data_IF_938710022840
#
_entry.id   IF_938710022840
#
_cell.length_a   1.000
_cell.length_b   1.000
_cell.length_c   1.000
_cell.angle_alpha   90.00
_cell.angle_beta   90.00
_cell.angle_gamma   90.00
#
_symmetry.space_group_name_H-M   'P 1'
#
loop_
_entity.id
_entity.type
_entity.pdbx_description
1 polymer ?
#
# COMPACT_ATOMS: atom_id res chain seq x y z
N UNK A 1 12.76 -17.97 7.83
CA UNK A 1 14.09 -17.92 7.89
C UNK A 1 14.75 -16.71 8.54
N UNK A 2 16.16 -17.14 8.51
CA UNK A 2 17.15 -15.91 8.99
C UNK A 2 17.50 -15.28 7.36
N UNK A 3 17.75 -13.80 7.58
CA UNK A 3 18.06 -13.32 6.34
C UNK A 3 19.69 -13.45 5.89
N UNK A 4 19.39 -14.03 4.69
CA UNK A 4 21.04 -14.37 4.23
C UNK A 4 22.33 -13.11 4.08
N UNK A 5 21.77 -11.94 4.32
CA UNK A 5 22.94 -11.03 4.15
C UNK A 5 23.14 -11.26 5.64
N UNK A 6 23.12 -11.43 6.87
CA UNK A 6 23.63 -11.51 7.97
C UNK A 6 24.51 -12.66 8.21
N UNK A 7 24.54 -13.83 7.24
CA UNK A 7 25.25 -14.83 8.03
C UNK A 7 25.28 -15.63 6.71
N UNK A 8 26.50 -17.25 7.14
CA UNK A 8 26.81 -17.88 6.23
C UNK A 8 25.54 -18.74 5.36
N UNK A 9 25.54 -19.51 4.44
CA UNK A 9 24.31 -19.88 3.52
C UNK A 9 23.91 -21.40 4.29
N UNK A 10 25.52 -22.09 4.85
CA UNK A 10 25.12 -22.76 5.68
C UNK A 10 24.34 -22.82 6.95
N UNK A 11 24.16 -21.86 7.61
CA UNK A 11 23.87 -21.14 9.04
C UNK A 11 21.74 -21.55 8.57
N UNK A 12 21.25 -20.51 7.32
CA UNK A 12 20.27 -20.88 7.01
C UNK A 12 19.91 -22.56 6.89
N UNK A 13 20.60 -23.51 6.33
CA UNK A 13 20.26 -24.92 6.05
C UNK A 13 20.59 -25.43 7.16
N UNK A 14 21.31 -25.05 8.35
CA UNK A 14 20.99 -26.10 9.13
C UNK A 14 19.99 -25.54 9.84
N UNK A 15 19.29 -24.17 9.89
CA UNK A 15 18.34 -23.67 10.44
C UNK A 15 16.64 -24.38 9.89
N UNK A 16 17.09 -25.02 8.56
CA UNK A 16 16.04 -25.45 8.06
C UNK A 16 15.72 -27.12 7.94
N UNK A 17 17.26 -27.89 7.88
CA UNK A 17 17.14 -29.12 8.63
C UNK A 17 16.21 -29.22 10.13
N UNK A 18 16.97 -28.14 10.75
CA UNK A 18 16.43 -28.58 12.39
C UNK A 18 15.06 -28.17 12.45
N UNK A 19 14.41 -27.56 11.46
CA UNK A 19 13.05 -26.97 11.02
C UNK A 19 12.05 -28.78 10.59
N UNK A 20 12.86 -28.80 9.77
CA UNK A 20 12.02 -30.52 8.79
C UNK A 20 12.18 -31.34 10.16
N UNK A 21 13.35 -31.54 11.12
CA UNK A 21 13.71 -32.30 11.89
C UNK A 21 12.83 -32.50 13.17
N UNK A 22 11.96 -31.31 13.39
CA UNK A 22 10.56 -31.36 14.18
C UNK A 22 9.32 -30.93 13.63
N UNK A 23 9.39 -31.14 12.33
CA UNK A 23 8.68 -31.69 11.43
C UNK A 23 7.46 -30.62 10.65
N UNK A 24 8.80 -29.93 10.19
CA UNK A 24 7.69 -28.86 9.32
C UNK A 24 7.77 -29.21 7.85
N UNK A 25 6.82 -29.37 7.47
CA UNK A 25 6.12 -29.58 6.11
C UNK A 25 5.54 -28.28 5.25
N UNK A 26 6.45 -27.08 5.16
CA UNK A 26 6.03 -26.10 4.58
C UNK A 26 6.96 -25.63 3.58
N UNK A 27 6.94 -24.66 2.83
CA UNK A 27 7.79 -23.87 1.60
C UNK A 27 8.66 -23.08 2.82
N UNK A 28 9.73 -23.02 2.60
CA UNK A 28 11.10 -22.06 3.33
C UNK A 28 11.72 -20.94 2.77
N UNK A 29 11.58 -20.20 2.99
CA UNK A 29 11.81 -18.27 2.30
C UNK A 29 12.97 -17.91 2.95
N UNK A 30 13.40 -17.05 2.50
CA UNK A 30 14.49 -16.21 3.02
C UNK A 30 14.56 -14.65 2.24
N UNK A 31 14.77 -14.15 3.00
CA UNK A 31 15.03 -12.21 2.52
C UNK A 31 16.08 -12.36 1.63
N UNK A 32 15.83 -11.52 0.27
CA UNK A 32 16.79 -11.41 -0.52
C UNK A 32 16.50 -10.40 -1.18
N UNK A 33 15.95 -9.31 -0.53
CA UNK A 33 16.32 -7.72 -0.78
C UNK A 33 17.72 -7.27 -0.63
N UNK A 34 18.61 -7.65 0.39
CA UNK A 34 19.79 -7.00 0.17
C UNK A 34 20.65 -7.16 -1.21
N UNK A 35 21.31 -6.48 -1.70
CA UNK A 35 22.38 -6.64 -3.02
C UNK A 35 23.08 -7.81 -2.96
N UNK A 36 23.34 -8.67 -1.71
CA UNK A 36 24.56 -9.42 -1.65
C UNK A 36 23.75 -10.86 -1.21
N UNK A 37 22.81 -10.88 -0.93
CA UNK A 37 21.38 -12.14 -0.79
C UNK A 37 21.71 -13.01 -1.86
N UNK A 38 22.33 -13.87 -2.07
CA UNK A 38 21.97 -15.04 -3.09
C UNK A 38 21.10 -15.81 -2.58
N UNK A 39 20.08 -16.34 -3.06
CA UNK A 39 19.08 -17.71 -2.11
C UNK A 39 19.70 -18.57 -2.69
N UNK A 40 20.08 -19.58 -1.81
CA UNK A 40 19.66 -21.12 -3.00
C UNK A 40 18.83 -21.60 -2.64
N UNK A 41 19.12 -22.48 -4.07
CA UNK A 41 17.66 -23.14 -4.57
C UNK A 41 16.43 -23.97 -3.53
N UNK A 42 17.21 -24.15 -2.39
CA UNK A 42 16.07 -24.83 -1.51
C UNK A 42 15.42 -23.72 -0.54
N UNK A 43 15.56 -22.50 -0.86
CA UNK A 43 14.79 -21.17 -0.50
C UNK A 43 14.29 -20.59 -1.10
N UNK A 44 12.52 -19.76 -1.05
CA UNK A 44 11.78 -18.87 -2.01
C UNK A 44 12.26 -17.90 -1.35
N UNK A 45 12.91 -16.94 -2.53
CA UNK A 45 13.54 -15.27 -2.33
C UNK A 45 12.52 -14.17 -2.05
N UNK A 46 12.77 -13.81 -0.74
CA UNK A 46 11.57 -12.52 -0.69
C UNK A 46 12.35 -11.47 -1.02
N UNK A 47 11.18 -10.64 -1.56
CA UNK A 47 11.87 -9.48 -1.60
C UNK A 47 11.46 -8.33 -0.90
N UNK A 48 11.75 -7.12 -1.13
CA UNK A 48 11.09 -5.76 -0.36
C UNK A 48 11.54 -4.37 -1.44
N UNK A 49 11.50 -3.99 -0.57
CA UNK A 49 11.58 -2.22 -0.80
C UNK A 49 10.44 -1.47 0.35
N UNK A 50 10.91 0.16 0.02
CA UNK A 50 10.77 0.91 0.91
C UNK A 50 10.09 2.23 -0.25
N UNK A 51 9.58 3.54 0.36
CA UNK A 51 9.02 4.44 -0.40
C UNK A 51 10.24 5.66 -0.15
N UNK A 52 11.07 5.35 0.83
CA UNK A 52 12.11 6.63 1.05
C UNK A 52 13.45 5.50 1.84
N UNK A 53 14.37 6.28 1.82
CA UNK A 53 15.93 5.69 2.81
C UNK A 53 16.19 6.26 3.79
N UNK A 54 15.87 6.26 5.23
CA UNK A 54 16.10 7.23 6.02
C UNK A 54 17.36 6.71 6.66
N UNK A 55 18.02 5.48 6.16
CA UNK A 55 19.40 5.03 6.92
C UNK A 55 20.30 5.90 5.95
N UNK A 56 19.86 6.23 5.44
CA UNK A 56 21.26 7.30 4.37
C UNK A 56 21.14 7.96 4.93
N UNK A 57 22.85 8.57 5.02
CA UNK A 57 23.90 9.62 5.80
C UNK A 57 23.91 11.00 5.27
N UNK A 58 23.79 10.60 4.38
CA UNK A 58 23.90 11.78 3.01
C UNK A 58 23.21 13.28 3.26
N UNK A 59 23.28 14.41 3.22
CA UNK A 59 22.66 15.42 3.03
C UNK A 59 21.62 16.05 2.44
N UNK A 60 22.17 15.75 1.05
CA UNK A 60 21.43 15.64 -0.02
C UNK A 60 19.96 14.88 -0.42
N UNK A 61 19.04 15.80 -0.84
CA UNK A 61 18.09 15.00 -1.29
C UNK A 61 17.90 13.66 -2.40
N UNK A 62 17.20 12.76 -1.67
CA UNK A 62 17.23 11.53 -1.96
C UNK A 62 17.13 11.45 -3.44
N UNK A 63 17.99 10.64 -4.86
CA UNK A 63 17.12 10.48 -6.09
C UNK A 63 15.76 9.75 -5.68
N UNK A 64 14.74 10.22 -6.92
CA UNK A 64 13.62 8.89 -7.06
C UNK A 64 14.01 7.45 -7.38
N UNK A 65 13.54 6.49 -6.69
CA UNK A 65 14.03 5.30 -6.50
C UNK A 65 13.23 4.35 -7.56
N UNK A 66 13.33 3.09 -7.22
CA UNK A 66 13.02 2.30 -8.59
C UNK A 66 11.90 0.95 -7.56
N UNK A 67 10.67 1.69 -6.81
CA UNK A 67 10.11 0.90 -6.16
C UNK A 67 8.84 1.30 -6.66
N UNK A 68 8.83 2.54 -7.00
CA UNK A 68 7.52 2.92 -7.59
C UNK A 68 7.42 2.34 -9.48
N UNK A 69 8.05 1.78 -9.43
CA UNK A 69 8.39 1.44 -11.10
C UNK A 69 7.47 -0.36 -11.20
N UNK A 70 6.65 -0.33 -12.49
CA UNK A 70 6.06 -1.51 -12.55
C UNK A 70 6.49 -2.08 -13.87
N UNK A 71 7.70 -3.10 -13.15
CA UNK A 71 8.92 -3.45 -14.36
C UNK A 71 8.86 -5.15 -14.05
N UNK A 72 9.60 -5.89 -15.52
CA UNK A 72 9.30 -7.58 -15.08
C UNK A 72 10.50 -7.94 -14.18
N UNK A 73 11.21 -6.60 -13.66
CA UNK A 73 12.68 -7.14 -12.90
C UNK A 73 11.82 -7.59 -11.55
N UNK A 74 12.09 -8.75 -11.09
CA UNK A 74 11.70 -9.46 -9.58
C UNK A 74 12.85 -8.71 -8.58
N UNK A 75 14.44 -8.81 -8.84
CA UNK A 75 15.54 -8.07 -8.00
C UNK A 75 15.05 -6.87 -7.55
N UNK A 76 14.93 -6.31 -6.91
CA UNK A 76 15.09 -5.02 -6.32
C UNK A 76 16.74 -4.57 -5.51
N UNK A 77 17.82 -3.46 -5.85
CA UNK A 77 18.59 -3.30 -5.50
C UNK A 77 18.88 -2.53 -4.51
N UNK A 78 17.78 -2.11 -4.13
CA UNK A 78 17.93 -0.75 -3.35
C UNK A 78 17.40 -0.67 -1.79
N UNK A 79 17.17 -1.78 -1.27
CA UNK A 79 17.39 -2.14 0.29
C UNK A 79 18.83 -2.31 0.70
N UNK A 80 19.06 -1.37 0.95
CA UNK A 80 20.47 -0.87 1.81
C UNK A 80 21.55 -0.89 0.61
N UNK A 81 21.02 -0.92 -1.05
CA UNK A 81 21.56 -0.16 -2.37
C UNK A 81 22.45 0.84 -2.00
N UNK A 82 21.96 1.71 -1.45
CA UNK A 82 22.41 2.83 -1.32
C UNK A 82 24.00 2.60 -0.29
N UNK A 83 23.88 1.66 0.22
CA UNK A 83 25.09 1.17 1.48
C UNK A 83 26.08 0.31 0.89
N UNK A 84 25.73 -0.35 -0.33
CA UNK A 84 26.56 -1.51 -0.92
C UNK A 84 26.47 -1.14 -2.48
N UNK A 85 26.37 -0.39 -2.82
CA UNK A 85 26.90 0.68 -4.31
C UNK A 85 26.59 -0.50 -5.33
N UNK A 86 25.54 -1.64 -5.40
CA UNK A 86 25.16 -2.61 -6.11
C UNK A 86 23.91 -1.91 -6.80
N UNK A 87 23.80 -1.96 -8.26
CA UNK A 87 22.84 -1.25 -9.40
C UNK A 87 22.07 -1.82 -10.56
N UNK A 88 21.90 -3.49 -9.99
CA UNK A 88 21.26 -4.25 -11.12
C UNK A 88 20.01 -4.82 -10.60
N UNK A 89 18.81 -3.87 -11.09
CA UNK A 89 17.48 -5.01 -11.26
C UNK A 89 17.77 -5.61 -12.62
N UNK A 90 17.92 -7.11 -12.16
CA UNK A 90 18.23 -7.89 -13.19
C UNK A 90 17.03 -8.33 -13.78
N UNK A 91 16.61 -8.46 -15.24
CA UNK A 91 15.39 -9.04 -15.49
C UNK A 91 15.49 -10.42 -15.68
N UNK A 92 14.96 -11.63 -15.78
CA UNK A 92 14.71 -13.04 -15.73
C UNK A 92 15.26 -13.67 -14.50
N UNK A 93 15.72 -12.84 -13.58
CA UNK A 93 16.31 -13.37 -12.30
C UNK A 93 15.19 -13.71 -10.88
N UNK A 94 15.39 -15.29 -10.95
CA UNK A 94 14.21 -15.34 -10.08
C UNK A 94 12.61 -15.81 -10.98
N UNK A 95 13.03 -15.88 -12.16
CA UNK A 95 11.26 -16.24 -13.20
C UNK A 95 11.03 -17.70 -13.32
N UNK A 96 12.09 -18.69 -12.63
CA UNK A 96 11.61 -20.08 -11.74
C UNK A 96 10.45 -20.21 -10.68
N UNK A 97 10.77 -19.26 -10.18
CA UNK A 97 9.66 -19.02 -8.94
C UNK A 97 8.44 -18.05 -8.40
N UNK A 98 7.36 -18.57 -7.42
CA UNK A 98 6.90 -16.86 -7.82
C UNK A 98 7.38 -15.92 -7.17
N UNK A 99 6.73 -15.04 -8.08
CA UNK A 99 7.17 -13.68 -7.15
C UNK A 99 6.28 -13.26 -5.89
N UNK A 100 7.63 -13.10 -4.91
CA UNK A 100 7.08 -12.91 -3.58
C UNK A 100 7.66 -11.71 -2.56
N UNK A 101 6.79 -10.88 -1.77
CA UNK A 101 7.51 -10.31 -1.01
C UNK A 101 7.13 -9.95 0.21
N UNK A 102 7.98 -9.90 1.31
CA UNK A 102 8.04 -9.93 2.51
C UNK A 102 8.05 -8.98 3.92
N UNK A 103 9.16 -7.76 2.98
CA UNK A 103 9.07 -6.37 3.66
C UNK A 103 8.61 -5.30 2.46
N UNK A 104 7.70 -5.11 2.00
CA UNK A 104 7.10 -4.08 1.40
C UNK A 104 6.83 -3.59 2.25
N UNK A 105 7.13 -2.24 2.23
CA UNK A 105 7.09 -0.92 2.93
C UNK A 105 6.19 -0.03 2.66
N UNK A 106 4.86 -0.20 3.20
CA UNK A 106 3.79 0.82 3.23
C UNK A 106 4.12 1.80 3.85
N UNK A 107 4.49 2.14 4.44
CA UNK A 107 5.63 3.45 5.21
C UNK A 107 6.70 2.98 5.93
N UNK A 108 7.77 4.22 6.12
CA UNK A 108 8.72 4.14 6.73
C UNK A 108 9.23 4.79 7.52
N UNK A 109 10.50 4.17 8.46
CA UNK A 109 10.99 4.58 9.75
C UNK A 109 11.75 6.03 9.75
N UNK A 110 11.87 6.77 10.58
CA UNK A 110 12.81 8.27 10.60
C UNK A 110 14.11 7.93 11.15
N UNK A 111 15.08 8.22 11.07
CA UNK A 111 16.17 8.22 11.95
C UNK A 111 16.62 9.27 12.37
N UNK A 112 18.02 9.81 12.90
CA UNK A 112 18.71 10.80 13.89
C UNK A 112 18.73 12.17 12.29
N UNK A 113 19.20 11.12 11.03
CA UNK A 113 19.57 11.88 9.91
C UNK A 113 18.84 12.29 9.25
N UNK A 114 17.46 11.33 8.96
CA UNK A 114 16.23 11.88 7.89
C UNK A 114 14.85 11.25 8.40
N UNK A 115 13.88 12.35 8.19
CA UNK A 115 12.74 12.33 8.64
C UNK A 115 11.67 12.06 7.78
N UNK A 116 12.06 11.19 6.86
CA UNK A 116 11.01 11.12 5.44
C UNK A 116 8.89 10.98 5.82
N UNK A 117 8.46 12.27 5.43
CA UNK A 117 7.17 11.68 5.14
C UNK A 117 6.89 10.87 4.20
N UNK A 118 5.88 10.35 4.98
CA UNK A 118 5.26 9.03 3.84
C UNK A 118 4.06 9.32 3.97
N UNK A 119 3.52 9.62 2.28
CA UNK A 119 2.49 10.03 2.06
C UNK A 119 1.24 9.29 1.52
N UNK A 120 0.25 9.38 1.60
CA UNK A 120 -1.30 8.62 0.94
C UNK A 120 -0.32 7.35 -0.06
N UNK A 121 -0.39 8.32 -1.27
CA UNK A 121 -0.10 7.62 -2.41
C UNK A 121 1.83 6.84 -2.29
N UNK A 122 2.65 7.60 -1.19
CA UNK A 122 3.79 6.67 -0.95
C UNK A 122 3.56 5.33 -0.41
N UNK A 123 2.87 5.44 0.19
CA UNK A 123 2.24 4.09 1.19
C UNK A 123 1.80 3.46 0.93
N UNK A 124 0.82 3.64 -0.66
CA UNK A 124 -0.28 2.96 -1.51
C UNK A 124 1.14 2.18 -2.96
N UNK A 125 1.61 2.72 -2.91
CA UNK A 125 2.56 3.07 -4.62
C UNK A 125 3.33 2.07 -4.75
N UNK A 126 4.28 1.44 -3.55
CA UNK A 126 5.22 0.83 -3.16
C UNK A 126 4.30 -0.68 -4.05
N UNK A 127 3.61 -1.29 -2.76
CA UNK A 127 2.50 -2.23 -3.00
C UNK A 127 1.80 -2.15 -4.20
N UNK A 128 1.10 -1.22 -4.74
CA UNK A 128 0.29 -1.09 -6.00
C UNK A 128 1.41 -1.70 -7.19
N UNK A 129 2.86 -1.19 -7.30
CA UNK A 129 3.66 -1.47 -8.35
C UNK A 129 4.47 -2.69 -8.38
N UNK A 130 4.56 -3.29 -7.06
CA UNK A 130 4.92 -4.67 -7.12
C UNK A 130 3.22 -5.22 -7.28
N UNK A 131 2.56 -5.27 -7.21
CA UNK A 131 1.20 -5.68 -7.12
C UNK A 131 1.20 -5.90 -8.76
N UNK A 132 1.01 -4.64 -9.19
CA UNK A 132 1.11 -4.75 -10.72
C UNK A 132 1.90 -5.38 -11.95
N UNK A 133 3.13 -5.49 -11.33
CA UNK A 133 4.40 -6.05 -11.22
C UNK A 133 4.06 -7.85 -11.35
N UNK A 134 2.68 -8.35 -10.90
CA UNK A 134 2.81 -9.67 -10.87
C UNK A 134 3.23 -10.25 -9.90
N UNK A 135 3.17 -9.53 -8.50
CA UNK A 135 3.46 -10.51 -6.98
C UNK A 135 2.55 -11.33 -6.45
N UNK A 136 3.03 -12.52 -6.28
CA UNK A 136 1.58 -13.23 -6.14
C UNK A 136 1.79 -13.20 -4.32
N UNK A 137 2.74 -13.01 -3.71
CA UNK A 137 2.71 -13.02 -2.29
C UNK A 137 2.94 -11.80 -1.71
N UNK A 138 2.05 -11.04 -1.09
CA UNK A 138 2.46 -9.67 -0.67
C UNK A 138 2.47 -9.02 0.23
N UNK A 139 3.57 -9.57 1.04
CA UNK A 139 4.01 -9.35 2.65
C UNK A 139 4.61 -8.21 3.22
N UNK A 140 4.02 -7.24 4.18
CA UNK A 140 4.56 -5.83 4.38
C UNK A 140 5.30 -5.94 5.77
N UNK A 141 6.75 -4.92 5.61
CA UNK A 141 6.92 -4.33 6.79
C UNK A 141 6.92 -2.68 7.03
N UNK A 142 6.22 -1.75 8.13
CA UNK A 142 5.54 -2.80 8.61
C UNK A 142 3.79 -2.13 8.51
N UNK A 143 3.17 -3.54 8.31
CA UNK A 143 1.71 -3.03 8.12
C UNK A 143 1.28 -2.46 9.58
N UNK A 144 1.61 -2.66 10.32
CA UNK A 144 1.31 -2.06 11.80
C UNK A 144 2.54 -1.24 12.71
N UNK A 145 2.18 -0.38 13.32
CA UNK A 145 3.46 0.13 13.81
C UNK A 145 3.32 -0.47 15.60
N UNK A 146 4.43 -0.17 15.99
CA UNK A 146 4.86 -1.05 17.39
C UNK A 146 5.75 0.32 18.65
N UNK A 147 5.85 -0.12 19.37
CA UNK A 147 6.53 0.34 20.64
C UNK A 147 7.51 -0.48 21.42
N UNK A 148 8.62 -0.15 21.51
CA UNK A 148 9.99 -1.08 21.72
C UNK A 148 9.64 -0.76 23.54
N UNK A 149 10.12 -1.62 24.36
CA UNK A 149 9.93 -1.35 25.82
C UNK A 149 10.99 -0.39 26.31
N UNK A 150 11.03 0.48 27.09
CA UNK A 150 12.16 1.26 27.67
C UNK A 150 13.14 0.69 28.49
N UNK A 151 12.77 -0.57 28.98
CA UNK A 151 13.45 -0.71 29.99
C UNK A 151 14.80 -2.00 29.55
N UNK A 152 14.88 -2.39 28.08
CA UNK A 152 15.50 -2.98 27.50
C UNK A 152 16.29 -2.40 26.50
N UNK A 153 17.69 -3.26 26.02
CA UNK A 153 18.22 -2.93 24.89
C UNK A 153 17.45 -3.17 23.54
N UNK A 154 17.26 -2.12 22.84
CA UNK A 154 16.38 -2.35 22.08
C UNK A 154 17.95 -2.61 20.21
N UNK A 155 17.16 -3.39 19.49
CA UNK A 155 18.03 -3.98 18.32
C UNK A 155 18.54 -2.68 17.48
N UNK A 156 17.95 -2.20 17.13
CA UNK A 156 18.00 -0.99 15.44
C UNK A 156 17.93 0.24 16.34
N UNK A 157 18.87 0.12 17.54
CA UNK A 157 19.07 2.19 17.96
C UNK A 157 20.67 2.43 18.42
N UNK A 158 20.74 3.45 18.41
CA UNK A 158 22.12 4.27 19.13
C UNK A 158 22.77 3.54 20.43
N UNK A 159 22.38 2.98 20.71
CA UNK A 159 22.59 2.41 22.30
C UNK A 159 23.12 0.72 21.95
N UNK A 160 22.72 -0.21 20.99
CA UNK A 160 23.24 -1.04 20.30
C UNK A 160 23.84 -1.00 19.61
N UNK A 161 24.30 -0.31 18.99
CA UNK A 161 25.59 1.01 17.94
C UNK A 161 25.25 0.08 16.53
N UNK A 162 23.79 0.09 16.35
CA UNK A 162 23.17 -0.19 15.03
C UNK A 162 23.28 0.66 13.91
N UNK A 163 23.74 0.79 12.97
CA UNK A 163 24.31 2.02 12.39
C UNK A 163 22.78 2.85 11.64
N UNK A 164 21.66 2.54 11.86
CA UNK A 164 20.28 3.22 10.86
C UNK A 164 19.88 4.13 12.56
N UNK A 165 20.36 4.06 13.54
CA UNK A 165 20.04 5.50 14.69
C UNK A 165 18.26 5.90 14.65
N UNK A 166 17.33 4.25 14.84
CA UNK A 166 16.09 4.55 15.05
C UNK A 166 15.59 5.16 16.73
N UNK A 167 14.65 5.65 16.90
CA UNK A 167 14.28 6.22 18.05
C UNK A 167 14.23 5.11 18.42
N UNK A 168 14.39 5.25 20.45
CA UNK A 168 14.70 4.26 20.99
C UNK A 168 13.39 3.23 20.72
N UNK A 169 12.35 4.25 21.57
CA UNK A 169 10.78 3.67 21.75
C UNK A 169 9.67 3.32 20.53
N UNK A 170 10.05 4.53 19.95
CA UNK A 170 9.08 4.59 18.61
C UNK A 170 9.19 3.47 17.43
N UNK A 171 8.57 2.97 16.80
CA UNK A 171 8.86 1.72 16.43
C UNK A 171 7.34 1.51 15.11
N UNK A 172 6.41 2.78 14.84
CA UNK A 172 5.90 2.89 14.24
C UNK A 172 5.99 3.11 12.76
N UNK A 173 6.62 3.19 12.12
CA UNK A 173 6.92 3.14 11.06
C UNK A 173 6.27 3.83 9.77
N UNK A 174 5.40 4.85 10.36
CA UNK A 174 4.38 5.49 9.55
C UNK A 174 3.76 4.78 9.11
N UNK A 175 3.73 3.15 9.52
CA UNK A 175 3.01 2.56 8.94
C UNK A 175 1.02 2.43 8.56
N UNK A 176 0.73 1.67 7.80
CA UNK A 176 -0.70 1.92 7.67
C UNK A 176 -1.79 1.92 8.75
N UNK A 177 -1.78 1.10 9.93
CA UNK A 177 -1.77 1.62 11.34
C UNK A 177 -0.97 1.65 12.46
N UNK A 178 -1.49 2.85 12.67
CA UNK A 178 -0.03 3.41 13.30
C UNK A 178 0.20 2.68 15.06
N UNK A 179 1.00 3.01 15.77
CA UNK A 179 1.21 2.08 17.09
C UNK A 179 0.03 2.06 18.19
N UNK A 180 -0.83 2.78 17.91
CA UNK A 180 -1.45 3.58 18.33
C UNK A 180 -3.13 2.72 17.81
N UNK A 181 -3.32 1.93 17.14
CA UNK A 181 -4.12 1.46 16.29
C UNK A 181 -5.15 2.25 15.22
N UNK A 182 -4.38 3.92 15.19
CA UNK A 182 -5.11 4.47 13.51
C UNK A 182 -4.59 3.97 12.30
N UNK A 183 -6.03 3.93 11.47
CA UNK A 183 -6.08 3.67 10.55
C UNK A 183 -5.23 4.90 9.67
N UNK A 184 -4.48 5.33 8.89
CA UNK A 184 -3.59 6.16 7.93
C UNK A 184 -4.41 6.07 6.96
N UNK A 185 -4.62 6.86 5.63
CA UNK A 185 -4.94 6.95 4.54
C UNK A 185 -4.57 5.70 3.68
N UNK A 186 -3.50 5.98 3.75
CA UNK A 186 -2.77 4.61 2.42
C UNK A 186 -3.24 2.87 3.45
N UNK A 187 -3.75 3.16 4.57
CA UNK A 187 -4.45 1.67 4.89
C UNK A 187 -5.31 1.46 4.29
N UNK A 188 -6.31 2.67 4.42
CA UNK A 188 -7.70 2.87 3.65
C UNK A 188 -7.68 2.36 2.33
N UNK A 189 -6.35 2.86 1.61
CA UNK A 189 -6.57 2.11 0.20
C UNK A 189 -5.63 1.43 -0.10
N UNK A 190 -4.66 0.99 0.57
CA UNK A 190 -4.45 -0.86 0.90
C UNK A 190 -5.81 -1.68 0.90
N UNK A 191 -6.03 -1.19 1.70
CA UNK A 191 -7.52 -2.40 2.20
C UNK A 191 -7.91 -2.42 0.87
N UNK A 192 -8.76 -1.32 0.16
CA UNK A 192 -9.26 -1.56 -1.57
C UNK A 192 -8.75 -2.68 -2.15
N UNK A 193 -7.29 -2.75 -2.33
CA UNK A 193 -6.94 -3.50 -3.07
C UNK A 193 -6.67 -4.97 -2.21
N UNK A 194 -6.63 -5.24 -1.09
CA UNK A 194 -6.74 -6.52 -0.30
C UNK A 194 -7.92 -6.82 -0.33
N UNK A 195 -9.21 -6.30 -0.30
CA UNK A 195 -10.35 -6.65 -0.53
C UNK A 195 -10.93 -7.23 -1.82
N UNK A 196 -10.01 -6.33 -2.88
CA UNK A 196 -10.30 -6.95 -4.52
C UNK A 196 -9.02 -8.20 -4.51
N UNK A 197 -8.80 -8.83 -3.83
CA UNK A 197 -8.04 -10.17 -4.09
C UNK A 197 -8.82 -10.94 -3.12
N UNK A 198 -9.35 -10.55 -2.41
CA UNK A 198 -10.04 -11.36 -1.05
C UNK A 198 -11.51 -11.85 -1.92
N UNK A 199 -12.40 -10.46 -2.13
CA UNK A 199 -13.67 -10.59 -2.64
C UNK A 199 -14.02 -10.58 -3.98
N UNK A 200 -12.87 -9.98 -4.72
CA UNK A 200 -13.53 -9.83 -5.94
C UNK A 200 -12.95 -11.34 -6.70
N UNK A 201 -11.46 -11.39 -7.23
CA UNK A 201 -10.40 -12.21 -7.74
C UNK A 201 -9.57 -12.86 -6.87
N UNK A 202 -9.71 -14.07 -6.04
CA UNK A 202 -8.59 -14.53 -4.97
C UNK A 202 -7.74 -15.37 -6.65
N UNK A 203 -8.04 -15.46 -7.96
CA UNK A 203 -6.98 -16.05 -8.70
C UNK A 203 -6.07 -15.35 -9.28
N UNK A 204 -6.21 -14.22 -9.16
CA UNK A 204 -5.28 -12.97 -9.26
C UNK A 204 -4.11 -13.47 -9.76
N UNK A 205 -3.40 -14.16 -8.80
CA UNK A 205 -2.07 -14.54 -8.63
C UNK A 205 -1.48 -15.73 -10.07
N UNK A 206 -2.76 -16.02 -10.93
CA UNK A 206 -2.40 -17.30 -11.43
C UNK A 206 -2.56 -16.29 -13.29
N UNK A 207 -2.98 -15.07 -12.89
CA UNK A 207 -2.50 -13.95 -14.23
C UNK A 207 -1.17 -13.38 -14.29
N UNK A 208 -0.58 -14.13 -15.13
CA UNK A 208 0.61 -13.29 -15.68
C UNK A 208 0.64 -11.46 -16.28
N UNK A 209 1.60 -11.33 -15.68
CA UNK A 209 1.53 -9.94 -16.01
C UNK A 209 2.66 -9.91 -16.85
N UNK A 210 2.38 -9.11 -18.31
CA UNK A 210 2.41 -8.33 -19.61
C UNK A 210 3.20 -6.86 -19.24
N UNK A 211 4.34 -6.59 -20.05
CA UNK A 211 4.86 -5.24 -19.78
C UNK A 211 4.95 -4.88 -20.79
N UNK A 212 5.00 -3.51 -21.33
CA UNK A 212 4.93 -2.63 -22.54
C UNK A 212 6.69 -2.60 -22.43
N UNK A 213 6.93 -2.69 -24.18
CA UNK A 213 8.52 -3.00 -24.49
C UNK A 213 8.81 -1.36 -24.15
N UNK A 214 10.27 -1.40 -22.84
CA UNK A 214 10.34 -0.07 -22.40
C UNK A 214 11.79 0.44 -23.52
N UNK A 215 11.62 1.65 -23.91
CA UNK A 215 12.72 1.95 -24.67
C UNK A 215 14.07 3.00 -24.31
N UNK A 216 13.17 3.45 -22.56
CA UNK A 216 14.59 4.11 -22.20
C UNK A 216 15.27 3.50 -20.77
N UNK A 217 14.76 2.47 -20.23
CA UNK A 217 15.53 1.61 -19.42
C UNK A 217 15.73 2.87 -18.11
N UNK A 218 14.95 3.80 -18.52
CA UNK A 218 14.93 4.74 -17.23
C UNK A 218 13.76 4.87 -16.29
N UNK A 219 13.93 4.26 -15.16
CA UNK A 219 12.34 3.96 -14.10
C UNK A 219 11.84 5.49 -13.97
N UNK A 220 12.79 6.23 -13.53
CA UNK A 220 12.54 7.87 -13.44
C UNK A 220 11.90 8.97 -14.74
N UNK A 221 11.76 7.91 -15.62
CA UNK A 221 11.49 8.96 -17.05
C UNK A 221 10.43 8.92 -16.93
N UNK A 222 9.76 10.46 -16.13
CA UNK A 222 8.03 10.91 -16.43
C UNK A 222 7.41 11.03 -17.72
N UNK A 223 8.50 10.85 -19.13
CA UNK A 223 7.33 11.13 -20.13
C UNK A 223 7.13 9.69 -20.25
N UNK A 224 7.19 8.37 -19.70
CA UNK A 224 6.41 7.14 -19.75
C UNK A 224 5.57 7.17 -19.07
N UNK A 225 4.47 6.23 -18.94
CA UNK A 225 3.47 5.92 -18.49
C UNK A 225 3.54 4.70 -18.03
N UNK A 226 3.43 4.55 -16.60
CA UNK A 226 4.08 3.50 -15.99
C UNK A 226 3.09 2.08 -16.09
N UNK A 227 2.78 1.28 -16.16
CA UNK A 227 1.75 -0.02 -17.01
C UNK A 227 2.26 -1.25 -16.81
N UNK A 228 0.94 -2.06 -16.73
CA UNK A 228 1.22 -3.29 -17.05
C UNK A 228 0.05 -4.12 -17.02
N UNK A 229 -0.36 -5.32 -17.56
CA UNK A 229 -1.43 -6.28 -17.97
C UNK A 229 -1.19 -7.39 -16.96
N UNK A 230 -1.98 -7.68 -16.35
CA UNK A 230 -2.29 -9.07 -15.60
C UNK A 230 -3.58 -9.58 -16.52
N UNK A 231 -3.20 -11.12 -17.36
CA UNK A 231 -4.05 -11.78 -17.82
C UNK A 231 -3.87 -13.31 -17.88
N UNK A 232 -4.95 -14.03 -17.77
CA UNK A 232 -4.84 -15.35 -18.34
C UNK A 232 -4.59 -15.57 -19.84
N UNK A 233 -4.76 -16.90 -20.09
CA UNK A 233 -4.34 -17.45 -21.39
C UNK A 233 -5.44 -17.23 -22.62
N UNK A 234 -6.70 -16.84 -21.61
CA UNK A 234 -7.88 -16.62 -22.17
C UNK A 234 -7.69 -14.80 -22.53
N UNK A 235 -7.09 -14.04 -22.12
CA UNK A 235 -7.09 -12.73 -22.37
C UNK A 235 -7.95 -12.17 -21.17
N UNK A 236 -8.34 -12.94 -20.36
CA UNK A 236 -9.51 -12.07 -19.09
C UNK A 236 -8.45 -11.20 -18.08
N UNK A 237 -8.12 -10.37 -17.83
CA UNK A 237 -7.67 -9.53 -16.99
C UNK A 237 -7.71 -8.30 -16.52
N UNK A 238 -6.32 -7.94 -16.16
CA UNK A 238 -6.55 -6.35 -15.82
C UNK A 238 -5.60 -5.97 -16.00
N UNK A 239 -5.68 -4.52 -16.61
CA UNK A 239 -4.90 -3.30 -16.35
C UNK A 239 -4.68 -2.38 -15.49
N UNK A 240 -2.92 -2.07 -15.39
CA UNK A 240 -2.44 -1.52 -14.23
C UNK A 240 -2.03 -0.39 -14.33
N UNK A 241 -2.04 0.74 -14.34
CA UNK A 241 -1.71 2.04 -14.34
C UNK A 241 -1.33 2.88 -13.34
N UNK A 242 0.07 3.69 -13.50
CA UNK A 242 0.64 4.30 -12.46
C UNK A 242 1.35 5.73 -13.06
N UNK A 243 0.78 6.89 -12.94
CA UNK A 243 0.98 7.88 -13.10
C UNK A 243 2.00 8.96 -12.21
N UNK A 244 2.57 8.05 -11.02
CA UNK A 244 3.22 8.35 -9.30
C UNK A 244 4.76 7.80 -9.32
N UNK A 245 5.49 8.87 -8.72
CA UNK A 245 6.84 8.28 -8.12
C UNK A 245 6.74 9.32 -7.24
N UNK A 246 7.36 9.16 -6.13
CA UNK A 246 7.84 9.83 -5.03
C UNK A 246 8.96 11.03 -5.56
N UNK A 247 8.81 11.86 -5.17
CA UNK A 247 9.56 13.44 -5.47
C UNK A 247 9.76 13.63 -7.22
N UNK A 248 8.89 13.28 -8.43
CA UNK A 248 8.49 13.54 -9.00
C UNK A 248 7.44 14.00 -9.86
N UNK A 249 7.25 15.06 -10.63
CA UNK A 249 5.80 15.90 -10.51
C UNK A 249 5.81 15.36 -12.18
N UNK A 250 4.71 14.47 -12.69
CA UNK A 250 4.22 13.52 -13.39
C UNK A 250 2.89 14.79 -14.51
N UNK A 251 3.27 14.65 -15.96
CA UNK A 251 1.96 15.08 -16.44
C UNK A 251 0.61 14.37 -16.48
N UNK A 252 -0.23 14.65 -16.71
CA UNK A 252 -1.21 14.38 -17.50
C UNK A 252 -1.25 13.49 -18.90
N UNK A 253 -2.03 12.41 -19.14
CA UNK A 253 -1.36 11.44 -20.15
C UNK A 253 -2.59 11.53 -21.01
N UNK A 254 -2.69 12.08 -22.20
CA UNK A 254 -3.84 11.77 -23.01
C UNK A 254 -3.61 10.62 -23.93
N UNK A 255 -4.98 10.44 -24.52
CA UNK A 255 -5.74 9.75 -25.49
C UNK A 255 -4.63 8.23 -25.30
N UNK A 256 -4.67 7.83 -24.25
CA UNK A 256 -3.62 6.68 -23.29
C UNK A 256 -4.05 5.12 -24.23
N UNK A 257 -3.73 4.80 -25.41
CA UNK A 257 -4.18 3.51 -25.62
C UNK A 257 -3.22 2.49 -25.82
N UNK A 258 -3.68 1.33 -25.46
CA UNK A 258 -3.21 -0.07 -24.88
C UNK A 258 -3.78 -1.06 -26.03
N UNK A 259 -2.39 -2.02 -26.49
CA UNK A 259 -2.93 -2.85 -27.04
C UNK A 259 -2.19 -4.03 -26.67
N UNK A 260 -1.49 -5.44 -26.18
CA UNK A 260 -1.17 -6.21 -25.81
C UNK A 260 -1.76 -7.66 -26.40
N UNK A 261 -0.67 -8.79 -27.01
CA UNK A 261 -0.97 -9.97 -27.69
C UNK A 261 -0.61 -10.74 -26.22
N UNK A 262 -1.89 -11.87 -26.24
CA UNK A 262 -2.07 -13.26 -25.57
C UNK A 262 -1.79 -14.50 -26.45
N UNK A 263 -0.43 -14.97 -26.67
CA UNK A 263 -0.63 -15.98 -28.30
C UNK A 263 -0.80 -15.01 -28.78
N UNK A 264 -1.96 -15.68 -29.62
CA UNK A 264 -1.88 -15.30 -31.32
C UNK A 264 -3.66 -14.39 -31.12
N UNK A 265 -3.85 -13.85 -29.45
CA UNK A 265 -5.10 -12.82 -29.44
C UNK A 265 -4.38 -12.09 -28.95
N UNK A 266 -5.26 -10.49 -29.52
CA UNK A 266 -4.70 -9.29 -29.71
C UNK A 266 -6.08 -8.48 -28.72
N UNK A 267 -5.68 -7.81 -27.17
CA UNK A 267 -6.64 -7.33 -26.98
C UNK A 267 -6.67 -6.10 -27.16
N UNK A 268 -7.16 -5.36 -26.93
CA UNK A 268 -7.21 -3.70 -27.40
C UNK A 268 -8.10 -3.05 -26.52
N UNK A 269 -7.76 -2.40 -25.39
CA UNK A 269 -8.33 -1.45 -24.10
C UNK A 269 -8.88 -0.36 -24.62
N UNK A 270 -10.05 0.51 -24.06
CA UNK A 270 -10.12 1.62 -24.16
C UNK A 270 -9.37 2.42 -24.09
N UNK A 271 -9.19 3.73 -24.94
CA UNK A 271 -8.89 5.18 -25.16
C UNK A 271 -8.93 5.69 -23.82
N UNK A 272 -8.03 6.04 -23.01
CA UNK A 272 -8.37 7.15 -21.82
C UNK A 272 -7.27 8.15 -21.66
N UNK A 273 -8.03 8.85 -20.51
CA UNK A 273 -6.74 10.00 -20.40
C UNK A 273 -6.69 9.62 -18.89
N UNK A 274 -5.43 9.92 -18.67
CA UNK A 274 -4.51 9.22 -17.03
C UNK A 274 -4.02 10.45 -16.30
N UNK A 275 -4.97 10.53 -15.01
CA UNK A 275 -4.37 12.18 -14.27
C UNK A 275 -2.51 11.82 -13.71
N UNK A 276 -2.34 12.83 -13.40
CA UNK A 276 -0.85 12.90 -13.33
C UNK A 276 -1.12 12.71 -11.82
N UNK A 277 -0.11 11.76 -10.66
CA UNK A 277 -0.27 11.24 -9.76
C UNK A 277 -1.44 10.06 -9.29
N UNK A 278 -1.90 9.62 -10.49
CA UNK A 278 -2.96 8.63 -10.19
C UNK A 278 -2.34 7.44 -10.16
N UNK A 279 -3.13 6.51 -9.81
CA UNK A 279 -2.94 4.72 -9.88
C UNK A 279 -4.10 3.97 -9.50
N UNK A 280 -4.29 3.27 -10.14
CA UNK A 280 -5.80 2.48 -10.46
C UNK A 280 -5.49 1.27 -10.97
N UNK A 281 -6.25 0.21 -11.15
CA UNK A 281 -6.16 -0.85 -12.35
C UNK A 281 -8.03 -1.20 -12.52
N UNK A 282 -8.24 -1.86 -13.84
CA UNK A 282 -9.83 -2.11 -14.04
C UNK A 282 -9.69 -3.46 -14.90
N UNK A 283 -10.69 -3.80 -14.65
CA UNK A 283 -11.07 -5.45 -15.22
C UNK A 283 -11.01 -5.33 -16.61
N UNK A 284 -10.76 -6.33 -17.33
CA UNK A 284 -11.13 -6.02 -18.73
C UNK A 284 -11.71 -7.51 -19.59
N UNK A 285 -12.04 -8.01 -20.42
CA UNK A 285 -12.76 -9.58 -21.00
C UNK A 285 -13.28 -10.22 -19.53
N UNK A 286 -14.03 -9.62 -19.02
CA UNK A 286 -14.43 -10.55 -17.98
C UNK A 286 -15.65 -10.89 -18.12
N UNK A 287 -15.87 -12.23 -17.62
CA UNK A 287 -17.28 -12.49 -17.06
C UNK A 287 -18.28 -12.22 -15.46
N UNK A 288 -19.07 -11.71 -15.53
CA UNK A 288 -19.26 -11.82 -14.25
C UNK A 288 -20.93 -12.17 -14.37
N UNK A 289 -21.41 -12.97 -13.61
CA UNK A 289 -22.87 -13.99 -13.62
C UNK A 289 -23.03 -14.22 -14.98
N UNK A 290 -24.53 -13.64 -15.75
CA UNK A 290 -24.73 -14.13 -16.80
C UNK A 290 -24.08 -13.46 -17.87
N UNK A 291 -23.49 -11.71 -17.71
CA UNK A 291 -22.88 -10.26 -18.78
C UNK A 291 -21.24 -10.90 -19.05
N UNK A 292 -20.97 -10.82 -19.89
CA UNK A 292 -19.39 -10.67 -20.60
C UNK A 292 -19.02 -9.01 -20.54
N UNK A 293 -17.90 -8.75 -19.87
CA UNK A 293 -17.68 -7.37 -20.09
C UNK A 293 -16.63 -7.04 -20.63
N UNK A 294 -16.46 -6.54 -22.11
CA UNK A 294 -15.21 -6.11 -22.62
C UNK A 294 -14.18 -5.29 -21.85
N UNK A 295 -14.48 -4.52 -21.09
CA UNK A 295 -13.49 -3.89 -19.75
C UNK A 295 -15.06 -2.99 -18.92
N UNK A 296 -15.03 -2.62 -17.91
CA UNK A 296 -14.85 -2.02 -17.09
C UNK A 296 -14.13 -0.46 -16.46
N UNK A 297 -14.66 0.47 -16.54
CA UNK A 297 -13.72 1.84 -16.22
C UNK A 297 -14.10 2.07 -14.76
N UNK A 298 -13.56 0.82 -13.98
CA UNK A 298 -13.85 0.93 -12.54
C UNK A 298 -12.38 0.00 -11.23
N UNK A 299 -12.03 0.59 -10.51
CA UNK A 299 -11.29 -0.64 -9.89
C UNK A 299 -12.21 -1.56 -8.84
N UNK A 300 -12.27 -2.73 -9.46
CA UNK A 300 -12.97 -3.55 -8.33
C UNK A 300 -12.49 -3.65 -7.12
N UNK A 301 -13.60 -3.42 -6.36
CA UNK A 301 -13.28 -3.87 -5.10
C UNK A 301 -13.51 -5.05 -3.91
N UNK A 302 -15.15 -5.78 -4.86
CA UNK A 302 -15.75 -6.75 -3.72
C UNK A 302 -17.00 -7.36 -4.38
N UNK A 303 -17.84 -8.33 -4.64
CA UNK A 303 -18.64 -9.10 -5.42
C UNK A 303 -19.59 -9.21 -4.43
N UNK A 304 -20.58 -9.69 -4.20
CA UNK A 304 -21.39 -10.35 -3.29
C UNK A 304 -22.29 -11.54 -4.66
N UNK A 305 -22.53 -13.19 -4.47
CA UNK A 305 -23.41 -13.32 -5.53
C UNK A 305 -24.25 -13.97 -4.33
N UNK A 306 -26.07 -13.91 -4.77
CA UNK A 306 -27.10 -13.93 -3.74
C UNK A 306 -28.10 -14.36 -4.44
N UNK A 307 -28.89 -15.30 -4.36
CA UNK A 307 -30.24 -15.78 -5.21
C UNK A 307 -29.72 -15.64 -6.51
N UNK A 308 -29.11 -15.89 -7.24
CA UNK A 308 -29.15 -16.15 -8.74
C UNK A 308 -28.13 -14.25 -9.77
N UNK A 309 -28.70 -13.49 -8.51
CA UNK A 309 -27.70 -11.85 -8.91
C UNK A 309 -26.54 -11.74 -8.34
N UNK A 310 -25.93 -10.98 -8.75
CA UNK A 310 -24.31 -10.78 -8.75
C UNK A 310 -24.18 -9.25 -8.84
N UNK A 311 -23.62 -8.41 -7.20
CA UNK A 311 -23.65 -7.36 -6.78
C UNK A 311 -22.06 -6.88 -6.94
N UNK A 312 -21.20 -6.29 -7.60
CA UNK A 312 -19.91 -5.82 -7.40
C UNK A 312 -19.66 -4.67 -6.92
N UNK A 313 -19.11 -4.17 -6.16
CA UNK A 313 -18.75 -3.04 -5.82
C UNK A 313 -17.14 -2.21 -6.49
N UNK A 314 -17.32 -1.65 -7.10
CA UNK A 314 -16.02 -0.63 -7.59
C UNK A 314 -15.72 0.72 -6.67
N UNK A 315 -14.31 1.13 -6.81
CA UNK A 315 -13.89 2.40 -6.97
C UNK A 315 -13.68 3.19 -8.45
N UNK A 316 -13.84 4.36 -8.35
CA UNK A 316 -13.70 5.40 -9.31
C UNK A 316 -12.10 5.10 -9.56
N UNK A 317 -11.44 4.68 -10.93
CA UNK A 317 -10.55 5.15 -11.19
C UNK A 317 -9.84 6.68 -11.02
N UNK A 318 -9.07 7.34 -10.20
CA UNK A 318 -9.13 8.86 -10.27
C UNK A 318 -9.26 9.70 -11.70
N UNK A 319 -10.34 10.54 -11.48
CA UNK A 319 -10.53 11.38 -12.86
C UNK A 319 -10.98 10.82 -13.99
N UNK A 320 -11.19 8.90 -13.57
CA UNK A 320 -12.12 8.39 -15.20
C UNK A 320 -13.78 8.25 -15.13
N UNK A 321 -14.48 8.68 -15.90
CA UNK A 321 -15.74 8.98 -15.96
C UNK A 321 -15.66 7.37 -16.23
N UNK A 322 -16.54 6.65 -14.89
CA UNK A 322 -16.67 5.31 -15.20
C UNK A 322 -17.84 4.64 -16.15
N UNK A 323 -17.83 4.08 -16.83
CA UNK A 323 -18.82 3.20 -18.17
C UNK A 323 -18.36 1.59 -18.01
N UNK A 324 -18.62 1.09 -19.05
CA UNK A 324 -18.08 -0.36 -19.39
C UNK A 324 -19.26 -0.84 -20.31
N UNK A 325 -18.04 -1.88 -21.38
CA UNK A 325 -19.19 -2.56 -22.64
C UNK A 325 -19.64 -3.77 -22.03
N UNK A 326 -20.66 -3.55 -22.27
CA UNK A 326 -21.18 -5.13 -21.81
C UNK A 326 -22.26 -5.62 -23.04
N UNK A 327 -22.15 -7.33 -23.15
CA UNK A 327 -22.54 -7.54 -24.38
C UNK A 327 -21.84 -6.92 -26.07
N UNK A 328 -21.25 -5.98 -25.66
CA UNK A 328 -21.16 -5.31 -26.99
C UNK A 328 -21.72 -3.74 -27.20
N UNK A 329 -22.77 -3.26 -25.87
CA UNK A 329 -22.92 -2.10 -25.33
C UNK A 329 -22.30 -1.34 -24.52
N UNK A 330 -21.90 -0.13 -25.45
CA UNK A 330 -21.20 1.22 -24.16
C UNK A 330 -22.58 1.55 -22.99
N UNK A 331 -22.18 1.60 -21.59
CA UNK A 331 -22.74 1.81 -20.46
C UNK A 331 -22.37 2.88 -19.94
N UNK A 332 -22.85 4.14 -19.77
CA UNK A 332 -22.30 5.19 -18.47
C UNK A 332 -22.97 4.03 -16.86
N UNK A 333 -21.62 4.48 -16.40
CA UNK A 333 -22.03 3.96 -14.55
C UNK A 333 -22.39 5.21 -14.01
N UNK A 334 -23.59 5.15 -13.22
CA UNK A 334 -23.56 6.43 -12.16
C UNK A 334 -23.13 5.61 -10.90
N UNK A 335 -22.69 7.12 -10.53
CA UNK A 335 -21.92 6.52 -8.96
C UNK A 335 -23.16 6.77 -7.87
N UNK A 336 -22.70 5.72 -6.73
CA UNK A 336 -23.82 5.66 -5.96
C UNK A 336 -24.98 4.91 -5.69
N UNK A 337 -25.15 4.65 -7.54
CA UNK A 337 -26.58 3.42 -7.54
C UNK A 337 -25.91 2.57 -8.20
N UNK A 338 -27.03 1.42 -7.84
CA UNK A 338 -26.57 0.25 -8.95
C UNK A 338 -27.55 0.17 -10.12
N UNK A 339 -25.94 -0.09 -11.08
CA UNK A 339 -26.29 0.05 -12.64
C UNK A 339 -26.44 -1.52 -12.51
N UNK A 340 -28.03 -1.42 -13.26
CA UNK A 340 -28.12 -3.55 -13.16
C UNK A 340 -27.70 -3.61 -14.37
N UNK A 341 -27.54 -4.58 -15.20
CA UNK A 341 -27.17 -5.21 -16.29
C UNK A 341 -27.68 -6.79 -16.23
N UNK A 342 -28.16 -7.10 -16.44
CA UNK A 342 -29.39 -8.71 -16.18
C UNK A 342 -29.01 -8.84 -14.84
N UNK A 343 -28.68 -10.06 -14.79
CA UNK A 343 -28.03 -10.31 -13.51
C UNK A 343 -27.19 -9.72 -12.27
N UNK A 344 -26.24 -9.05 -12.84
CA UNK A 344 -26.02 -8.05 -12.14
C UNK A 344 -25.98 -6.70 -11.86
N UNK A 345 -25.49 -6.21 -11.00
CA UNK A 345 -25.57 -5.04 -10.60
C UNK A 345 -24.05 -4.72 -10.35
N UNK A 346 -23.82 -3.44 -10.79
CA UNK A 346 -22.61 -2.44 -10.98
C UNK A 346 -22.94 -1.53 -9.97
N UNK A 347 -22.11 -0.94 -8.90
CA UNK A 347 -21.98 -0.10 -7.76
C UNK A 347 -20.67 0.68 -8.01
N UNK A 348 -20.32 1.89 -8.15
CA UNK A 348 -19.14 2.69 -8.39
C UNK A 348 -19.17 3.65 -7.35
N UNK A 349 -17.88 3.86 -6.81
CA UNK A 349 -18.56 4.61 -5.35
C UNK A 349 -17.51 5.55 -6.03
N UNK A 350 -17.41 6.78 -5.11
CA UNK A 350 -16.55 8.06 -5.62
C UNK A 350 -15.02 7.76 -5.27
N UNK A 351 -13.63 7.89 -5.32
CA UNK A 351 -12.63 7.36 -4.82
C UNK A 351 -12.49 8.27 -3.55
N UNK A 352 -12.82 9.09 -3.17
CA UNK A 352 -12.64 9.26 -1.69
C UNK A 352 -13.86 8.70 -0.65
N UNK A 353 -15.03 8.94 -1.26
CA UNK A 353 -15.59 7.84 -0.21
C UNK A 353 -15.38 6.13 -0.38
N UNK A 354 -14.90 5.62 -1.25
CA UNK A 354 -13.84 4.50 -1.46
C UNK A 354 -13.38 4.04 -0.29
N UNK A 355 -12.35 4.95 0.25
CA UNK A 355 -11.94 5.15 1.40
C UNK A 355 -12.46 4.44 2.50
N UNK A 356 -14.00 4.75 2.37
CA UNK A 356 -14.86 4.35 3.98
C UNK A 356 -15.41 3.04 3.44
N UNK A 357 -15.22 2.03 2.73
CA UNK A 357 -15.32 0.75 2.57
C UNK A 357 -14.90 0.24 3.09
N UNK A 358 -15.78 -0.34 3.76
CA UNK A 358 -15.14 -2.32 4.19
C UNK A 358 -16.34 -3.03 3.83
N UNK A 359 -16.01 -4.10 3.86
CA UNK A 359 -16.37 -5.61 4.16
C UNK A 359 -16.06 -6.72 5.19
N UNK A 360 -17.05 -6.64 5.54
CA UNK A 360 -17.42 -7.16 7.12
C UNK A 360 -17.74 -8.45 7.00
N UNK A 361 -17.81 -10.03 7.63
CA UNK A 361 -18.76 -10.56 7.20
C UNK A 361 -19.72 -11.07 5.70
N UNK A 362 -19.21 -10.35 4.93
CA UNK A 362 -19.71 -10.81 3.68
C UNK A 362 -21.15 -9.80 3.31
N UNK A 363 -21.23 -8.50 4.18
CA UNK A 363 -21.83 -7.56 3.87
C UNK A 363 -21.00 -6.24 4.08
N UNK A 364 -21.51 -5.02 2.66
CA UNK A 364 -20.53 -3.85 2.73
C UNK A 364 -21.06 -3.01 3.50
N UNK A 365 -20.06 -2.10 4.50
CA UNK A 365 -20.03 -1.11 5.21
C UNK A 365 -20.10 0.39 4.48
N UNK A 366 -19.92 2.10 4.95
CA UNK A 366 -19.58 2.35 4.93
C UNK A 366 -19.16 3.37 5.97
N UNK A 367 -18.13 3.41 6.70
CA UNK A 367 -18.03 3.78 8.26
C UNK A 367 -16.39 4.32 8.09
N UNK A 368 -16.15 5.53 8.88
CA UNK A 368 -15.37 6.59 9.26
C UNK A 368 -14.36 5.94 9.75
N UNK A 369 -12.95 6.31 9.90
CA UNK A 369 -12.54 6.11 10.99
C UNK A 369 -11.49 5.18 11.26
N UNK A 370 -11.47 4.34 12.39
CA UNK A 370 -10.68 3.21 12.39
C UNK A 370 -11.70 1.89 12.92
N UNK A 371 -12.17 0.52 11.99
CA UNK A 371 -12.74 -0.15 12.37
C UNK A 371 -12.35 -1.31 12.50
N UNK A 372 -13.12 -1.99 13.24
CA UNK A 372 -12.55 -3.82 13.47
C UNK A 372 -13.63 -4.16 13.77
N UNK A 373 -13.70 -5.43 14.01
CA UNK A 373 -14.19 -6.40 13.99
C UNK A 373 -14.05 -7.29 15.27
N UNK A 374 -14.45 -7.38 16.34
CA UNK A 374 -14.20 -8.95 17.24
C UNK A 374 -15.67 -9.42 17.51
N UNK A 375 -15.62 -10.72 17.77
CA UNK A 375 -16.73 -12.14 17.47
C UNK A 375 -17.60 -11.44 17.01
N UNK A 376 -17.80 -11.09 15.76
CA UNK A 376 -18.68 -10.86 14.76
C UNK A 376 -19.34 -9.48 14.78
N UNK A 377 -19.10 -8.90 16.27
CA UNK A 377 -19.42 -7.04 15.86
C UNK A 377 -18.76 -6.27 15.97
N UNK A 378 -19.05 -5.47 14.51
CA UNK A 378 -18.38 -4.60 13.90
C UNK A 378 -18.26 -3.41 14.92
N UNK A 379 -17.14 -2.70 15.42
CA UNK A 379 -16.53 -1.20 15.91
C UNK A 379 -16.28 -0.18 15.54
N UNK A 380 -16.89 0.58 15.36
CA UNK A 380 -16.30 1.80 14.49
C UNK A 380 -16.04 2.86 15.63
N UNK A 381 -14.25 3.41 15.71
CA UNK A 381 -13.91 4.54 16.58
C UNK A 381 -13.77 5.78 16.04
N UNK A 382 -14.12 6.93 15.97
CA UNK A 382 -14.79 7.96 15.48
C UNK A 382 -13.51 8.45 16.44
N UNK A 383 -12.86 9.76 15.44
CA UNK A 383 -12.31 11.08 16.20
C UNK A 383 -12.99 12.01 16.89
N UNK A 384 -13.58 12.08 17.79
CA UNK A 384 -14.30 12.92 17.98
C UNK A 384 -13.34 14.50 17.92
N UNK A 385 -14.19 15.42 17.47
CA UNK A 385 -13.98 17.27 17.58
C UNK A 385 -13.86 17.21 19.19
N UNK A 386 -13.48 17.83 20.22
CA UNK A 386 -13.85 18.48 21.40
C UNK A 386 -13.71 19.78 20.73
N UNK A 387 -14.87 20.72 20.77
CA UNK A 387 -14.62 22.22 20.99
C UNK A 387 -14.23 22.78 22.49
N UNK A 388 -12.85 22.91 22.75
CA UNK A 388 -12.47 23.81 23.86
C UNK A 388 -12.72 25.47 23.59
N UNK A 389 -14.09 25.76 24.34
CA UNK A 389 -14.01 27.21 24.68
C UNK A 389 -13.70 27.85 25.44
N UNK A 390 -12.76 27.21 25.83
CA UNK A 390 -12.60 27.98 27.49
C UNK A 390 -10.94 27.45 27.48
N UNK A 391 -10.39 27.90 28.75
CA UNK A 391 -9.46 27.85 28.98
C UNK A 391 -8.77 26.94 29.31
N UNK A 392 -7.50 26.22 28.15
CA UNK A 392 -6.07 25.44 28.68
C UNK A 392 -5.79 25.74 30.11
N UNK A 393 -5.32 24.98 30.58
CA UNK A 393 -4.39 25.33 31.93
C UNK A 393 -3.02 24.46 31.31
N UNK A 394 -1.84 25.12 30.95
CA UNK A 394 -1.00 24.63 30.44
C UNK A 394 0.03 24.94 31.97
N UNK A 395 0.03 23.80 32.51
CA UNK A 395 0.75 23.72 33.98
C UNK A 395 -0.40 24.38 35.07
N UNK A 396 0.43 24.11 36.07
CA UNK A 396 -0.32 24.04 37.08
C UNK A 396 -0.03 25.85 37.85
N UNK A 397 0.79 26.56 36.90
CA UNK A 397 1.44 27.48 37.38
C UNK A 397 0.87 28.55 36.11
N UNK A 398 0.70 28.75 35.08
CA UNK A 398 -0.03 29.23 34.32
C UNK A 398 -1.19 29.01 33.37
N UNK A 399 -2.01 29.71 33.49
CA UNK A 399 -3.33 29.93 33.09
C UNK A 399 -3.25 31.33 32.17
N UNK A 400 -3.16 30.40 30.70
CA UNK A 400 -3.40 31.87 29.57
C UNK A 400 -4.47 31.20 28.63
N UNK A 401 -5.04 32.51 28.22
CA UNK A 401 -6.47 32.02 27.42
C UNK A 401 -5.74 32.10 26.06
N UNK A 402 -5.91 31.40 25.17
CA UNK A 402 -5.69 31.19 23.94
C UNK A 402 -6.70 31.92 23.16
N UNK A 403 -6.17 33.47 22.39
CA UNK A 403 -7.26 34.07 21.62
C UNK A 403 -7.79 32.87 20.64
N UNK A 404 -7.82 31.83 20.21
CA UNK A 404 -7.59 31.34 19.13
C UNK A 404 -8.70 29.73 19.57
N UNK A 405 -9.90 29.79 18.88
CA UNK A 405 -10.30 28.13 18.44
C UNK A 405 -9.64 27.02 18.42
N UNK A 406 -9.53 26.19 19.46
CA UNK A 406 -8.53 25.13 18.86
C UNK A 406 -9.35 23.97 19.25
N UNK A 407 -8.70 22.57 18.30
CA UNK A 407 -9.69 21.12 18.40
C UNK A 407 -8.89 20.45 18.98
N UNK A 408 -9.66 19.88 20.28
CA UNK A 408 -8.71 18.71 20.63
C UNK A 408 -9.22 17.37 20.10
N UNK A 409 -8.77 16.52 19.47
CA UNK A 409 -9.06 15.33 19.48
C UNK A 409 -9.28 14.22 19.90
N UNK A 410 -10.33 13.69 20.58
CA UNK A 410 -9.97 12.34 21.14
C UNK A 410 -10.03 10.82 20.30
N UNK A 411 -9.08 10.07 20.04
CA UNK A 411 -8.86 8.77 19.65
C UNK A 411 -9.69 7.83 19.82
N UNK A 412 -10.43 7.85 20.95
CA UNK A 412 -11.12 7.33 21.39
C UNK A 412 -10.68 6.11 22.94
N UNK A 413 -11.24 5.41 23.48
CA UNK A 413 -10.55 4.52 25.03
C UNK A 413 -9.67 4.33 24.85
N UNK A 414 -8.34 5.10 24.21
CA UNK A 414 -6.74 4.80 24.91
C UNK A 414 -6.16 5.92 25.16
N UNK A 415 -7.05 7.33 25.17
CA UNK A 415 -6.79 8.71 25.77
C UNK A 415 -5.62 9.68 24.52
N UNK A 416 -5.71 9.42 24.06
CA UNK A 416 -4.96 10.02 22.35
C UNK A 416 -5.79 11.34 22.17
N UNK A 417 -4.68 12.46 22.03
CA UNK A 417 -5.89 13.46 21.65
C UNK A 417 -4.68 14.48 20.79
N UNK A 418 -5.42 15.02 19.08
CA UNK A 418 -4.71 15.61 18.61
C UNK A 418 -4.90 16.87 19.09
N UNK A 419 -4.11 17.84 18.87
CA UNK A 419 -3.95 18.97 19.44
C UNK A 419 -4.01 19.81 18.19
N UNK A 420 -4.99 20.04 16.69
CA UNK A 420 -4.54 20.93 15.99
C UNK A 420 -4.85 22.91 16.02
N UNK A 421 -3.68 23.03 16.05
CA UNK A 421 -3.74 24.71 16.21
C UNK A 421 -3.61 25.39 14.88
N UNK A 422 -4.26 26.53 14.39
CA UNK A 422 -4.48 27.68 13.63
C UNK A 422 -2.90 27.87 13.17
N UNK A 423 -2.70 28.13 11.89
CA UNK A 423 -1.24 28.06 11.30
C UNK A 423 -0.35 29.89 11.75
N UNK A 424 -1.55 30.29 12.28
CA UNK A 424 -0.78 31.86 12.50
C UNK A 424 -0.43 31.73 14.02
N UNK A 425 -0.50 30.34 14.68
CA UNK A 425 0.35 30.50 16.21
C UNK A 425 1.62 30.04 16.42
N UNK A 426 1.64 29.14 14.90
CA UNK A 426 3.05 28.76 14.43
C UNK A 426 3.89 29.82 14.53
N UNK A 427 3.69 31.08 14.69
CA UNK A 427 5.09 32.41 14.57
C UNK A 427 5.54 32.61 15.12
N UNK A 428 4.90 32.56 16.79
CA UNK A 428 6.21 32.82 17.68
C UNK A 428 6.26 31.42 18.60
N UNK A 429 7.38 31.38 18.82
CA UNK A 429 8.17 30.48 19.31
C UNK A 429 7.69 30.61 20.77
N UNK A 430 6.92 29.07 21.20
CA UNK A 430 6.69 28.69 22.75
C UNK A 430 6.54 27.30 22.63
N UNK A 431 6.77 27.04 23.92
CA UNK A 431 6.99 25.90 24.15
C UNK A 431 5.12 25.65 24.98
N UNK A 432 4.47 24.41 24.30
CA UNK A 432 3.49 23.93 24.98
C UNK A 432 3.63 22.52 25.65
N UNK A 433 3.25 22.35 26.60
CA UNK A 433 2.95 21.35 27.45
C UNK A 433 2.23 21.34 27.86
N UNK A 434 1.46 20.15 27.22
CA UNK A 434 0.17 19.37 27.59
C UNK A 434 0.24 18.61 28.93
N UNK A 435 -0.26 18.53 29.74
CA UNK A 435 -0.12 17.95 31.27
C UNK A 435 -1.12 17.65 31.55
N UNK A 436 -1.64 16.11 30.94
CA UNK A 436 -2.78 15.72 31.40
C UNK A 436 -2.71 14.53 32.43
N UNK A 437 -3.21 15.07 33.42
CA UNK A 437 -3.92 14.21 34.80
C UNK A 437 -4.90 13.07 34.39
N UNK A 438 -4.14 11.63 33.78
CA UNK A 438 -4.79 10.60 33.98
C UNK A 438 -5.43 9.91 35.60
N UNK A 439 -6.74 10.19 35.40
CA UNK A 439 -7.15 9.68 37.22
C UNK A 439 -7.61 8.18 36.41
N UNK A 440 -6.09 7.50 36.70
CA UNK A 440 -7.02 5.90 37.10
C UNK A 440 -7.39 5.13 35.48
N UNK A 441 -6.54 4.46 35.01
CA UNK A 441 -6.19 2.53 35.24
C UNK A 441 -5.05 2.40 35.19
#
# INVERSE_FOLDING_TARGET
LENEYTGPTSHIKTLRKIAEEIGFKVPFFTMTAWPSGVPDDDFLPMMGGYPDAPWNRGKSALKPNNRFAITPAKTEDEIGGDLFKSNKSEVGVYDYVPYASCETGPGNQVTQHRRPYISEKDGYGVGFAKFASGLNLLGYYMFCGGSNPNDRLMQENRLTFYPNNYPIVDYDFQAPLSRYGECRAHGDRLRLMHLFIREFDNEICTKQAYFPKWKSGNPNDISFLKCSVRADENGCGYFFSSAYEKGLEYNDFKDVNVTFNIGDKSVKLPSIDIKAGSMFFYPFNIKIGSVNFDYILAQPIAKIQKDGKVSCYFAECEGIEPKCVANGREILLSFDKENIIDNVSIIVIPFEKAKNFHFINGEPYFLDGTVYCDNGTVYQEQISAIDLKDEIEFSKTQKRKLPYNYFLYSTGKRGYYKLVLPKDILKDNFDIRLEFDFLGL
#
